data_IF_037163252473
#
_entry.id   IF_037163252473
#
_cell.length_a   1.000
_cell.length_b   1.000
_cell.length_c   1.000
_cell.angle_alpha   90.00
_cell.angle_beta   90.00
_cell.angle_gamma   90.00
#
_symmetry.space_group_name_H-M   'P 1'
#
loop_
_entity.id
_entity.type
_entity.pdbx_description
1 polymer ?
#
# COMPACT_ATOMS: atom_id res chain seq x y z
N UNK A 1 -13.17 -62.13 50.21
CA UNK A 1 -14.14 -61.31 49.16
C UNK A 1 -13.99 -60.05 49.82
N UNK A 2 -14.16 -58.91 48.60
CA UNK A 2 -14.57 -57.86 48.38
C UNK A 2 -13.51 -56.80 49.47
N UNK A 3 -13.03 -55.93 48.80
CA UNK A 3 -13.10 -55.04 47.61
C UNK A 3 -11.82 -54.30 47.99
N UNK A 4 -10.68 -53.92 46.53
CA UNK A 4 -10.29 -52.75 46.49
C UNK A 4 -10.85 -51.53 46.23
N UNK A 5 -10.31 -50.25 46.38
CA UNK A 5 -10.57 -49.16 46.46
C UNK A 5 -9.47 -48.56 46.05
N UNK A 6 -9.06 -48.58 44.92
CA UNK A 6 -7.72 -47.18 44.86
C UNK A 6 -8.62 -46.00 43.82
N UNK A 7 -8.21 -45.06 44.84
CA UNK A 7 -8.46 -43.70 44.84
C UNK A 7 -7.27 -43.16 43.94
N UNK A 8 -8.04 -42.97 42.40
CA UNK A 8 -6.88 -42.23 41.33
C UNK A 8 -7.61 -40.67 40.98
N UNK A 9 -7.29 -39.65 40.81
CA UNK A 9 -7.26 -38.58 40.36
C UNK A 9 -7.40 -37.28 41.14
N UNK A 10 -7.01 -35.94 40.81
CA UNK A 10 -6.63 -35.51 39.88
C UNK A 10 -5.41 -34.39 39.75
N UNK A 11 -4.60 -34.40 38.65
CA UNK A 11 -3.46 -32.89 38.72
C UNK A 11 -4.00 -31.75 37.91
N UNK A 12 -4.90 -31.02 38.39
CA UNK A 12 -5.43 -29.88 37.43
C UNK A 12 -4.07 -29.45 37.11
N UNK A 13 -3.82 -29.86 35.66
CA UNK A 13 -2.78 -29.03 35.32
C UNK A 13 -3.52 -27.44 34.40
N UNK A 14 -2.73 -26.36 35.06
CA UNK A 14 -3.54 -25.43 34.59
C UNK A 14 -2.72 -24.83 33.44
N UNK A 15 -3.02 -24.92 32.22
CA UNK A 15 -2.85 -24.47 30.83
C UNK A 15 -2.73 -23.28 31.29
N UNK A 16 -1.71 -22.32 31.35
CA UNK A 16 -1.58 -20.78 31.12
C UNK A 16 -1.33 -20.54 29.60
N UNK A 17 -2.80 -20.37 28.94
CA UNK A 17 -2.32 -20.22 26.96
C UNK A 17 -1.81 -18.34 27.63
N UNK A 18 -0.20 -18.83 26.60
CA UNK A 18 0.53 -17.33 26.85
C UNK A 18 -0.46 -16.76 25.46
N UNK A 19 -1.30 -16.32 25.34
CA UNK A 19 -2.03 -15.37 24.44
C UNK A 19 -0.84 -14.04 24.14
N UNK A 20 -0.14 -14.53 23.37
CA UNK A 20 1.08 -13.62 22.46
C UNK A 20 0.19 -12.29 22.31
N UNK A 21 0.40 -11.19 22.59
CA UNK A 21 0.04 -10.06 22.16
C UNK A 21 0.82 -9.45 20.94
N UNK A 22 0.12 -9.95 19.92
CA UNK A 22 1.02 -9.22 18.32
C UNK A 22 1.05 -8.06 18.55
N UNK A 23 2.29 -7.34 18.55
CA UNK A 23 2.73 -6.17 18.94
C UNK A 23 2.23 -5.91 17.26
N UNK A 24 1.44 -4.01 17.50
CA UNK A 24 0.86 -4.11 16.33
C UNK A 24 2.11 -3.71 15.41
N UNK A 25 1.96 -3.53 14.58
CA UNK A 25 3.42 -3.04 13.32
C UNK A 25 3.22 -1.56 13.65
N UNK A 26 4.99 -0.96 13.46
CA UNK A 26 4.52 0.56 13.73
C UNK A 26 3.78 1.33 12.35
N UNK A 27 2.99 2.21 13.03
CA UNK A 27 2.17 3.06 12.03
C UNK A 27 3.05 3.14 10.81
N UNK A 28 2.71 2.95 9.21
CA UNK A 28 3.84 3.56 8.13
C UNK A 28 2.71 4.31 7.51
N UNK A 29 3.62 5.56 6.99
CA UNK A 29 3.53 6.48 6.98
C UNK A 29 3.01 5.87 4.93
N UNK A 30 1.82 6.79 3.95
CA UNK A 30 1.64 5.99 2.94
C UNK A 30 2.35 7.40 1.95
N UNK A 31 3.17 7.16 0.98
CA UNK A 31 3.25 7.84 -0.29
C UNK A 31 3.05 7.21 -1.76
N UNK A 32 2.44 8.09 -2.20
CA UNK A 32 2.23 7.58 -3.76
C UNK A 32 2.75 8.52 -4.79
N UNK A 33 3.44 8.22 -5.56
CA UNK A 33 4.22 8.79 -6.51
C UNK A 33 3.22 8.66 -7.62
N UNK A 34 3.05 9.41 -8.09
CA UNK A 34 2.25 9.63 -10.03
C UNK A 34 3.37 10.01 -10.71
N UNK A 35 4.04 8.98 -11.57
CA UNK A 35 5.04 8.95 -12.73
C UNK A 35 4.06 8.78 -13.92
N UNK A 36 5.22 9.32 -14.89
CA UNK A 36 5.10 8.22 -15.93
C UNK A 36 6.43 8.40 -16.93
N UNK A 37 6.81 7.04 -17.45
CA UNK A 37 8.22 6.95 -18.10
C UNK A 37 8.28 7.95 -19.59
N UNK A 38 6.87 8.69 -19.70
CA UNK A 38 7.35 9.28 -20.69
C UNK A 38 7.19 11.18 -20.33
N UNK A 39 7.42 11.05 -18.86
CA UNK A 39 7.76 12.51 -18.53
C UNK A 39 9.09 12.85 -18.07
N UNK A 40 9.69 13.34 -18.58
CA UNK A 40 11.15 13.54 -18.44
C UNK A 40 11.65 14.52 -16.89
N UNK A 41 10.69 15.18 -16.81
CA UNK A 41 11.30 15.36 -15.30
C UNK A 41 10.97 14.76 -13.91
N UNK A 42 9.99 13.37 -14.35
CA UNK A 42 9.63 12.35 -13.43
C UNK A 42 11.15 11.14 -13.08
N UNK A 43 12.08 10.94 -13.49
CA UNK A 43 12.74 10.26 -12.84
C UNK A 43 13.60 10.68 -11.71
N UNK A 44 14.07 11.73 -11.66
CA UNK A 44 14.47 12.42 -9.88
C UNK A 44 13.76 12.30 -8.60
N UNK A 45 12.13 12.33 -9.40
CA UNK A 45 11.40 11.61 -8.42
C UNK A 45 11.32 10.00 -7.89
N UNK A 46 11.43 9.12 -9.26
CA UNK A 46 11.18 8.34 -9.49
C UNK A 46 12.35 7.53 -8.40
N UNK A 47 13.85 7.98 -8.48
CA UNK A 47 14.61 7.46 -7.80
C UNK A 47 14.56 7.68 -6.21
N UNK A 48 14.08 8.84 -5.79
CA UNK A 48 13.20 9.10 -4.41
C UNK A 48 12.67 8.19 -3.82
N UNK A 49 11.85 7.61 -4.84
CA UNK A 49 10.35 7.25 -4.16
C UNK A 49 10.79 5.60 -4.17
N UNK A 50 12.32 5.30 -4.91
CA UNK A 50 13.10 4.02 -4.49
C UNK A 50 14.06 4.40 -2.86
N UNK A 51 13.94 5.05 -2.67
CA UNK A 51 14.85 5.28 -1.51
C UNK A 51 14.10 5.39 -0.48
N UNK A 52 12.72 5.97 -0.19
CA UNK A 52 11.70 5.93 0.33
C UNK A 52 11.04 4.46 0.67
N UNK A 53 10.82 3.55 -0.48
CA UNK A 53 10.51 2.21 -0.34
C UNK A 53 11.41 1.45 0.24
N UNK A 54 12.68 1.96 0.66
CA UNK A 54 13.58 1.25 2.08
C UNK A 54 13.10 1.44 3.47
N UNK A 55 12.48 2.65 3.71
CA UNK A 55 11.73 2.81 5.20
C UNK A 55 11.02 1.73 5.49
N UNK A 56 11.52 1.66 7.09
CA UNK A 56 9.93 0.92 7.65
C UNK A 56 9.08 1.53 7.92
N UNK A 57 9.25 2.60 8.62
CA UNK A 57 7.98 3.89 8.62
C UNK A 57 7.54 4.76 6.88
N UNK A 58 7.34 4.05 6.19
CA UNK A 58 6.92 4.19 5.19
C UNK A 58 6.19 3.02 3.68
N UNK A 59 5.37 3.10 2.96
CA UNK A 59 4.76 2.85 2.31
C UNK A 59 4.85 3.32 1.02
N UNK A 60 5.69 3.31 0.28
CA UNK A 60 6.22 3.92 -1.12
C UNK A 60 5.14 3.14 -2.06
N UNK A 61 4.88 3.81 -3.04
CA UNK A 61 4.18 3.01 -4.12
C UNK A 61 3.98 4.13 -4.97
N UNK A 62 4.08 3.66 -6.59
CA UNK A 62 4.30 4.13 -8.08
C UNK A 62 3.14 4.15 -8.88
N UNK A 63 2.67 5.22 -9.50
CA UNK A 63 1.17 4.82 -9.73
C UNK A 63 1.76 5.99 -11.19
N UNK A 64 1.76 4.89 -12.27
CA UNK A 64 1.86 5.56 -13.29
C UNK A 64 1.25 5.71 -14.24
N UNK A 65 0.95 7.53 -14.82
CA UNK A 65 -0.23 7.47 -15.42
C UNK A 65 -0.31 7.70 -16.61
N UNK A 66 -1.40 7.94 -17.43
CA UNK A 66 -1.68 7.36 -18.48
C UNK A 66 -1.27 8.72 -19.86
N UNK A 67 -1.71 9.90 -19.26
CA UNK A 67 -1.49 11.18 -19.88
C UNK A 67 -0.42 11.61 -20.43
N UNK A 68 0.54 11.08 -20.28
CA UNK A 68 1.72 11.54 -21.27
C UNK A 68 2.08 10.39 -22.42
N UNK A 69 1.18 9.32 -22.69
CA UNK A 69 1.32 8.56 -23.50
C UNK A 69 1.54 8.72 -24.59
N UNK A 70 1.15 10.26 -25.44
CA UNK A 70 1.01 10.72 -26.34
C UNK A 70 2.31 11.02 -26.89
N UNK A 71 3.01 10.69 -26.08
CA UNK A 71 4.68 11.66 -26.87
C UNK A 71 5.05 10.51 -27.00
N UNK A 72 5.29 9.67 -27.56
CA UNK A 72 5.74 8.51 -28.44
C UNK A 72 6.60 7.68 -28.04
N UNK A 73 6.52 7.35 -26.96
CA UNK A 73 6.30 6.46 -25.74
C UNK A 73 5.31 6.08 -25.10
N UNK A 74 4.65 4.96 -24.85
CA UNK A 74 3.70 4.60 -23.95
C UNK A 74 4.70 3.58 -22.42
N UNK A 75 4.21 4.38 -21.94
CA UNK A 75 4.77 3.76 -20.31
C UNK A 75 3.89 2.43 -20.05
N UNK A 76 4.56 0.89 -20.14
CA UNK A 76 4.21 -0.09 -19.98
C UNK A 76 3.12 -0.52 -19.10
N UNK A 77 3.35 0.59 -17.94
CA UNK A 77 2.80 0.55 -15.79
C UNK A 77 1.83 1.38 -16.00
N UNK A 78 1.26 2.68 -17.15
CA UNK A 78 0.23 3.26 -17.17
C UNK A 78 -1.05 3.25 -17.13
N UNK A 79 -1.53 3.28 -16.59
CA UNK A 79 -3.42 3.01 -15.99
C UNK A 79 -4.09 3.80 -16.17
N UNK A 80 -5.83 4.33 -16.65
CA UNK A 80 -6.80 4.68 -16.42
C UNK A 80 -6.79 5.13 -14.84
N UNK A 81 -6.69 3.89 -14.60
CA UNK A 81 -6.87 3.72 -13.15
C UNK A 81 -5.72 4.42 -11.96
N UNK A 82 -4.95 4.81 -12.44
CA UNK A 82 -3.60 5.73 -11.68
C UNK A 82 -3.90 6.89 -11.88
N UNK A 83 -4.41 7.24 -13.31
CA UNK A 83 -4.33 8.74 -13.61
C UNK A 83 -5.74 8.94 -12.47
N UNK A 84 -6.89 8.38 -12.97
CA UNK A 84 -7.75 8.45 -12.01
C UNK A 84 -8.02 8.88 -10.19
N UNK A 85 -7.26 7.87 -9.49
CA UNK A 85 -6.72 7.84 -8.59
C UNK A 85 -5.79 9.08 -8.24
N UNK A 86 -5.04 9.63 -9.02
CA UNK A 86 -4.58 11.17 -9.08
C UNK A 86 -5.32 12.10 -8.73
N UNK A 87 -6.64 12.11 -10.07
CA UNK A 87 -7.85 13.14 -9.72
C UNK A 87 -8.54 12.72 -8.71
N UNK A 88 -9.03 11.89 -8.47
CA UNK A 88 -9.96 11.69 -6.69
C UNK A 88 -8.68 12.37 -5.65
N UNK A 89 -7.42 13.06 -5.77
CA UNK A 89 -6.96 13.80 -4.50
C UNK A 89 -7.19 14.75 -4.78
N UNK A 90 -7.67 15.16 -6.32
CA UNK A 90 -7.51 16.37 -6.37
C UNK A 90 -8.72 17.78 -5.45
N UNK A 91 -9.88 17.39 -5.29
CA UNK A 91 -10.33 17.93 -4.50
C UNK A 91 -9.96 18.12 -3.15
N UNK A 92 -9.84 17.24 -2.19
CA UNK A 92 -9.44 17.08 -0.89
C UNK A 92 -8.03 17.84 -1.01
N UNK A 93 -7.80 18.07 -1.74
CA UNK A 93 -5.63 18.57 -1.71
C UNK A 93 -6.19 19.96 -2.41
N UNK A 94 -7.23 20.91 -2.58
CA UNK A 94 -7.31 22.19 -3.05
C UNK A 94 -6.61 22.32 -4.41
N UNK A 95 -6.58 21.05 -5.35
CA UNK A 95 -5.50 21.30 -6.62
C UNK A 95 -6.81 21.67 -7.60
N UNK A 96 -6.14 22.60 -8.43
CA UNK A 96 -7.18 22.99 -9.47
C UNK A 96 -6.68 22.10 -11.28
N UNK A 97 -5.28 21.53 -11.12
CA UNK A 97 -5.16 20.29 -11.63
C UNK A 97 -4.67 18.84 -11.25
N UNK A 98 -4.33 18.27 -12.15
CA UNK A 98 -3.28 17.30 -11.61
C UNK A 98 -1.80 17.38 -12.86
N UNK A 99 -0.96 16.79 -11.95
CA UNK A 99 0.66 16.83 -12.41
C UNK A 99 1.42 15.96 -12.24
N UNK A 100 3.01 15.55 -12.88
CA UNK A 100 3.87 14.64 -12.77
C UNK A 100 5.05 15.57 -12.83
N UNK A 101 6.15 15.33 -12.12
CA UNK A 101 6.16 14.00 -10.52
C UNK A 101 4.82 14.74 -9.16
N UNK A 102 3.99 14.20 -9.24
CA UNK A 102 3.29 14.45 -7.55
C UNK A 102 3.38 13.76 -6.78
N UNK A 103 4.01 13.64 -5.08
CA UNK A 103 3.73 12.97 -4.24
C UNK A 103 2.59 13.05 -3.37
N UNK A 104 1.54 12.23 -3.07
CA UNK A 104 0.73 12.42 -2.21
C UNK A 104 1.05 11.65 -1.25
N UNK A 105 0.98 12.39 0.33
CA UNK A 105 1.12 12.05 1.78
C UNK A 105 0.28 11.59 2.37
N UNK A 106 -0.21 10.56 2.74
CA UNK A 106 -1.21 9.90 3.93
C UNK A 106 -2.68 10.49 3.05
N UNK A 107 -2.65 10.80 1.47
CA UNK A 107 -3.65 11.40 1.10
C UNK A 107 -4.51 12.72 1.65
N UNK A 108 -3.31 13.34 2.28
CA UNK A 108 -3.54 14.69 3.46
C UNK A 108 -2.55 15.57 2.98
N UNK A 109 -1.31 15.46 2.06
CA UNK A 109 -0.18 16.35 1.56
C UNK A 109 -0.02 15.79 0.56
N UNK A 110 0.67 17.03 -0.55
CA UNK A 110 1.32 17.06 -1.98
C UNK A 110 2.03 17.82 -1.43
N UNK A 111 3.44 17.15 -2.45
CA UNK A 111 4.37 17.92 -3.24
C UNK A 111 4.90 17.61 -4.73
N UNK A 112 5.30 17.97 -4.93
CA UNK A 112 6.34 17.86 -6.17
C UNK A 112 7.42 16.94 -5.86
N UNK A 113 7.27 15.76 -6.91
CA UNK A 113 8.09 14.48 -5.89
C UNK A 113 9.17 14.42 -6.31
N UNK A 114 10.21 15.54 -6.62
CA UNK A 114 11.25 15.74 -6.56
C UNK A 114 12.13 16.88 -5.12
N UNK A 115 10.92 17.94 -4.76
CA UNK A 115 10.78 18.41 -3.64
C UNK A 115 10.95 17.44 -2.48
N UNK A 116 12.44 17.43 -2.37
CA UNK A 116 12.93 15.88 -1.28
C UNK A 116 12.52 16.75 0.00
N UNK A 117 12.89 17.96 -0.07
CA UNK A 117 12.29 18.61 1.36
C UNK A 117 11.45 18.46 1.71
N UNK A 118 10.31 18.56 0.76
CA UNK A 118 8.73 18.94 1.35
C UNK A 118 8.08 18.00 1.35
N UNK A 119 8.68 16.51 0.82
CA UNK A 119 8.03 15.31 1.27
C UNK A 119 8.50 14.73 1.98
N UNK A 120 9.54 15.06 3.04
CA UNK A 120 10.03 14.33 3.85
C UNK A 120 9.83 15.33 5.27
N UNK A 121 9.36 16.51 5.38
CA UNK A 121 8.08 17.35 6.08
C UNK A 121 6.99 16.61 6.00
N UNK A 122 6.26 16.44 5.02
CA UNK A 122 5.22 16.07 4.27
C UNK A 122 4.40 14.22 5.67
N UNK A 123 5.81 13.75 5.26
CA UNK A 123 6.11 12.02 5.80
C UNK A 123 5.86 12.55 7.31
N UNK A 124 6.92 13.47 8.03
CA UNK A 124 7.18 13.96 9.32
C UNK A 124 5.59 14.79 9.84
N UNK A 125 5.32 15.10 9.04
CA UNK A 125 4.07 16.09 9.59
C UNK A 125 2.78 14.37 9.38
N UNK A 126 2.89 13.69 8.96
CA UNK A 126 1.57 13.01 9.23
C UNK A 126 2.35 11.44 9.76
N UNK A 127 3.46 11.50 10.12
CA UNK A 127 3.87 10.53 11.63
C UNK A 127 3.13 10.74 12.80
N UNK A 128 3.14 11.86 13.10
CA UNK A 128 2.41 12.57 14.21
C UNK A 128 1.10 12.20 14.88
N UNK A 129 0.48 11.55 13.67
CA UNK A 129 -1.21 11.45 13.16
C UNK A 129 -1.58 9.94 14.10
N UNK A 130 -2.69 10.01 15.02
CA UNK A 130 -3.45 8.73 15.00
C UNK A 130 -3.65 8.23 14.20
N UNK A 131 -3.30 6.63 14.31
CA UNK A 131 -3.75 5.63 13.08
C UNK A 131 -4.70 4.51 13.48
N UNK A 132 -5.73 3.73 12.86
CA UNK A 132 -6.04 2.51 12.85
C UNK A 132 -5.27 1.61 12.68
N UNK A 133 -5.16 0.76 13.84
CA UNK A 133 -4.29 -0.28 13.62
C UNK A 133 -4.87 -1.45 12.65
N UNK A 134 -3.88 -1.83 11.39
CA UNK A 134 -4.11 -2.34 10.22
C UNK A 134 -3.15 -3.20 9.99
N UNK A 135 -3.55 -4.59 10.11
CA UNK A 135 -2.53 -5.79 9.64
C UNK A 135 -2.85 -6.49 8.47
N UNK A 136 -2.26 -7.09 7.93
CA UNK A 136 -2.57 -8.56 6.65
C UNK A 136 -1.47 -9.89 6.82
N UNK A 137 -2.61 -10.97 6.85
CA UNK A 137 -1.36 -12.02 6.74
C UNK A 137 -2.29 -12.89 5.49
N UNK A 138 -2.03 -13.68 5.18
CA UNK A 138 -1.75 -14.95 4.33
C UNK A 138 -2.97 -16.01 5.09
N UNK A 139 -4.43 -15.83 4.24
CA UNK A 139 -5.17 -16.73 5.17
C UNK A 139 -5.61 -18.22 4.13
N UNK A 140 -6.58 -18.40 4.47
CA UNK A 140 -6.50 -20.26 3.64
C UNK A 140 -7.22 -19.74 2.29
N UNK A 141 -6.79 -21.02 1.24
CA UNK A 141 -7.20 -20.88 0.10
C UNK A 141 -6.38 -19.54 -1.03
N UNK A 142 -5.47 -18.72 0.33
CA UNK A 142 -4.80 -17.99 -0.98
C UNK A 142 -5.33 -16.37 -0.73
N UNK A 143 -6.16 -16.30 0.07
CA UNK A 143 -7.02 -15.08 0.73
C UNK A 143 -6.15 -14.44 1.40
N UNK A 144 -5.84 -13.53 1.58
CA UNK A 144 -5.46 -12.56 2.39
C UNK A 144 -6.41 -11.96 3.87
N UNK A 145 -6.22 -12.34 4.67
CA UNK A 145 -6.76 -11.67 6.36
C UNK A 145 -6.41 -10.23 6.45
N UNK A 146 -7.17 -9.34 6.38
CA UNK A 146 -7.03 -8.05 6.65
C UNK A 146 -7.90 -8.02 7.91
N UNK A 147 -7.18 -7.65 9.17
CA UNK A 147 -7.50 -6.99 10.46
C UNK A 147 -7.50 -5.27 10.29
N UNK A 148 -8.38 -4.76 10.60
CA UNK A 148 -8.62 -3.42 10.82
C UNK A 148 -9.16 -3.46 12.03
N UNK A 149 -8.41 -2.53 12.90
CA UNK A 149 -8.69 -2.14 14.49
C UNK A 149 -10.03 -1.03 14.85
N UNK A 150 -10.43 -1.21 16.04
CA UNK A 150 -11.67 0.29 16.00
C UNK A 150 -11.21 1.97 15.99
N UNK A 151 -11.65 2.62 15.30
CA UNK A 151 -12.06 4.08 15.57
C UNK A 151 -13.12 4.85 14.93
N UNK A 152 -13.04 6.03 14.94
CA UNK A 152 -13.86 7.16 15.33
C UNK A 152 -15.05 6.71 13.60
N UNK A 153 -14.85 6.57 12.77
CA UNK A 153 -14.76 7.04 11.19
C UNK A 153 -15.04 6.13 9.86
N UNK A 154 -15.86 5.76 9.28
CA UNK A 154 -15.75 5.13 8.15
C UNK A 154 -15.14 5.60 7.30
N UNK A 155 -14.83 4.69 6.45
CA UNK A 155 -13.65 4.77 5.23
C UNK A 155 -14.04 3.12 4.53
N UNK A 156 -13.03 3.79 3.07
CA UNK A 156 -12.72 2.54 2.25
C UNK A 156 -11.55 1.55 2.70
N UNK A 157 -11.49 0.31 2.67
CA UNK A 157 -10.09 -0.41 2.52
C UNK A 157 -9.71 -0.48 0.83
N UNK A 158 -9.02 -0.25 0.65
CA UNK A 158 -8.44 -0.10 -0.86
C UNK A 158 -6.91 -1.19 -0.82
N UNK A 159 -6.64 -2.17 -2.05
CA UNK A 159 -5.92 -2.85 -2.30
C UNK A 159 -4.81 -2.68 -3.25
N UNK A 160 -3.93 -2.53 -3.12
CA UNK A 160 -2.69 -2.09 -4.03
C UNK A 160 -1.77 -3.00 -4.17
N UNK A 161 -1.84 -4.20 -5.10
CA UNK A 161 -0.91 -5.05 -6.06
C UNK A 161 0.35 -4.25 -6.64
N UNK A 162 1.41 -4.85 -6.47
CA UNK A 162 2.55 -4.04 -7.07
C UNK A 162 4.00 -4.67 -7.05
N UNK A 163 4.33 -4.67 -8.28
CA UNK A 163 5.93 -5.01 -8.50
C UNK A 163 6.87 -4.01 -7.71
N UNK A 164 7.51 -4.89 -6.83
CA UNK A 164 8.54 -4.20 -6.08
C UNK A 164 9.67 -3.35 -6.71
N UNK A 165 10.06 -4.18 -8.09
CA UNK A 165 11.01 -3.50 -8.76
C UNK A 165 10.83 -3.58 -10.19
N UNK A 166 10.71 -2.57 -11.43
CA UNK A 166 10.97 -2.74 -12.48
C UNK A 166 12.01 -2.02 -13.09
N UNK A 167 12.94 -2.32 -14.12
CA UNK A 167 13.57 -2.08 -14.95
C UNK A 167 13.16 -1.75 -16.55
N UNK A 168 13.27 -0.64 -17.08
CA UNK A 168 12.89 -0.30 -18.55
C UNK A 168 13.68 0.33 -19.01
N UNK A 169 14.22 -0.31 -20.48
CA UNK A 169 15.23 0.84 -21.70
C UNK A 169 13.77 1.35 -22.20
N UNK A 170 13.69 2.76 -21.83
CA UNK A 170 13.11 3.34 -23.02
C UNK A 170 13.80 3.87 -24.09
N UNK A 171 13.20 3.77 -25.55
CA UNK A 171 13.44 3.69 -26.66
C UNK A 171 12.71 4.78 -27.48
N UNK A 172 11.95 5.21 -27.24
CA UNK A 172 11.50 6.40 -27.48
C UNK A 172 11.07 7.73 -26.56
N UNK A 173 10.37 8.83 -27.41
CA UNK A 173 10.22 9.98 -26.53
C UNK A 173 11.61 10.72 -25.72
N UNK A 174 10.78 11.63 -24.63
CA UNK A 174 11.78 12.25 -24.14
C UNK A 174 12.87 11.41 -23.49
N UNK A 175 12.70 10.54 -23.11
CA UNK A 175 13.56 9.69 -22.29
C UNK A 175 14.27 8.86 -22.45
N UNK A 176 14.25 8.58 -23.90
CA UNK A 176 14.62 7.91 -24.93
C UNK A 176 16.09 7.31 -24.26
N UNK A 177 17.16 6.28 -24.65
CA UNK A 177 18.36 5.88 -23.99
C UNK A 177 18.25 5.64 -22.86
N UNK A 178 17.29 6.02 -21.86
CA UNK A 178 17.67 5.63 -20.54
C UNK A 178 17.05 4.28 -20.20
N UNK A 179 17.40 3.60 -18.71
CA UNK A 179 16.70 2.89 -18.14
C UNK A 179 16.56 3.34 -17.18
N UNK A 180 15.43 3.18 -16.63
CA UNK A 180 14.92 3.37 -15.42
C UNK A 180 14.18 2.66 -14.80
N UNK A 181 14.64 2.48 -13.80
CA UNK A 181 14.24 1.74 -12.30
C UNK A 181 13.34 2.02 -11.85
N UNK A 182 11.65 1.63 -11.85
CA UNK A 182 10.78 2.00 -10.96
C UNK A 182 10.69 1.02 -9.76
N UNK A 183 10.25 1.50 -8.55
CA UNK A 183 9.98 0.77 -7.05
C UNK A 183 8.22 0.78 -6.91
N UNK A 184 8.12 -0.35 -6.34
CA UNK A 184 6.83 -0.31 -5.92
C UNK A 184 5.20 0.05 -6.77
N UNK A 185 5.65 -0.70 -7.94
CA UNK A 185 4.72 -0.38 -9.47
C UNK A 185 3.60 -0.78 -8.99
N UNK A 186 2.50 0.07 -8.46
CA UNK A 186 0.99 -0.45 -8.73
C UNK A 186 0.94 -0.85 -10.13
N UNK A 187 0.13 -2.57 -10.11
CA UNK A 187 -0.49 -3.11 -11.12
C UNK A 187 -2.10 -3.23 -10.82
N UNK A 188 -2.16 -2.95 -10.07
CA UNK A 188 -3.73 -3.04 -10.00
C UNK A 188 -4.04 -2.07 -8.19
N UNK A 189 -4.71 -1.49 -8.19
CA UNK A 189 -6.11 -0.48 -6.99
C UNK A 189 -7.04 -1.04 -7.15
N UNK A 190 -7.89 -1.64 -6.44
CA UNK A 190 -9.14 -1.88 -5.92
C UNK A 190 -9.20 -1.74 -4.70
N UNK A 191 -10.66 -1.35 -4.38
CA UNK A 191 -11.69 -1.08 -3.32
C UNK A 191 -11.91 -2.25 -2.83
N UNK A 192 -11.96 -2.85 -1.13
CA UNK A 192 -12.07 -4.29 -1.11
C UNK A 192 -12.96 -4.47 -0.06
N UNK A 193 -13.52 -3.48 0.50
CA UNK A 193 -14.42 -3.21 1.64
C UNK A 193 -14.80 -1.99 1.72
N UNK A 194 -15.89 -1.66 2.47
CA UNK A 194 -15.98 -0.43 3.22
C UNK A 194 -16.03 -1.08 4.95
N UNK A 195 -15.53 -0.21 5.63
CA UNK A 195 -15.08 -0.15 6.98
C UNK A 195 -16.03 0.70 7.61
N UNK A 196 -16.83 0.66 8.84
CA UNK A 196 -18.05 1.06 9.84
C UNK A 196 -17.25 1.87 10.72
N UNK A 197 -15.82 1.67 11.27
CA UNK A 197 -15.45 2.31 12.32
C UNK A 197 -15.21 1.27 13.48
N UNK A 198 -15.93 0.19 13.65
CA UNK A 198 -15.91 -0.86 14.62
C UNK A 198 -14.59 -1.92 13.86
N UNK A 199 -13.82 -2.62 14.97
CA UNK A 199 -12.56 -3.73 14.98
C UNK A 199 -13.19 -4.35 13.98
N UNK A 200 -12.49 -4.76 12.74
CA UNK A 200 -13.32 -6.01 12.14
C UNK A 200 -12.23 -6.94 10.95
N UNK A 201 -12.35 -7.76 10.81
CA UNK A 201 -11.47 -8.94 9.80
C UNK A 201 -12.11 -9.17 8.46
N UNK A 202 -12.08 -8.80 7.58
CA UNK A 202 -11.87 -9.01 5.71
C UNK A 202 -11.16 -10.04 5.28
N UNK A 203 -11.53 -10.66 5.11
CA UNK A 203 -11.37 -11.85 3.88
C UNK A 203 -11.37 -11.45 2.70
N UNK A 204 -10.23 -10.40 1.97
CA UNK A 204 -9.71 -10.45 0.58
C UNK A 204 -9.56 -11.36 -0.28
N UNK A 205 -9.92 -12.03 -0.78
CA UNK A 205 -9.65 -12.94 -2.29
C UNK A 205 -8.28 -12.12 -2.95
N UNK A 206 -7.42 -12.99 -3.31
CA UNK A 206 -6.56 -12.36 -4.02
C UNK A 206 -6.69 -13.01 -5.03
N UNK A 207 -6.98 -12.94 -6.91
CA UNK A 207 -7.24 -13.58 -7.83
C UNK A 207 -5.54 -13.76 -8.79
N UNK A 208 -5.29 -14.14 -9.40
CA UNK A 208 -4.05 -15.10 -9.74
C UNK A 208 -3.55 -13.88 -10.96
N UNK A 209 -4.73 -13.34 -11.48
CA UNK A 209 -4.41 -12.01 -12.48
C UNK A 209 -3.35 -10.93 -11.49
N UNK A 210 -3.66 -10.46 -10.85
CA UNK A 210 -3.13 -9.84 -9.63
C UNK A 210 -2.39 -10.33 -8.92
N UNK A 211 -1.80 -11.71 -8.98
CA UNK A 211 -0.88 -11.66 -8.10
C UNK A 211 -0.18 -12.12 -9.04
N UNK A 212 -0.04 -12.51 -10.90
CA UNK A 212 1.16 -13.45 -11.52
C UNK A 212 2.21 -12.71 -11.91
N UNK A 213 3.28 -12.72 -11.72
CA UNK A 213 4.65 -11.98 -11.31
C UNK A 213 4.47 -10.45 -10.05
N UNK A 214 3.42 -10.32 -9.53
CA UNK A 214 3.92 -9.06 -8.24
C UNK A 214 4.53 -9.87 -7.25
N UNK A 215 5.04 -8.97 -6.64
CA UNK A 215 6.11 -9.52 -4.96
C UNK A 215 5.48 -8.57 -3.84
N UNK A 216 4.57 -7.55 -4.01
CA UNK A 216 4.07 -6.65 -2.88
C UNK A 216 2.51 -6.85 -3.01
N UNK A 217 2.35 -6.32 -1.78
CA UNK A 217 0.72 -5.75 -1.80
C UNK A 217 0.55 -4.95 -0.47
N UNK A 218 -0.47 -3.76 -0.43
CA UNK A 218 -0.60 -2.70 0.17
C UNK A 218 -2.10 -3.05 0.82
N UNK A 219 -2.27 -2.29 2.05
CA UNK A 219 -3.69 -2.39 2.23
C UNK A 219 -3.90 -0.93 2.67
N UNK A 220 -4.66 -0.32 2.26
CA UNK A 220 -4.92 1.61 2.84
C UNK A 220 -6.16 1.39 3.49
N UNK A 221 -6.67 1.63 4.47
CA UNK A 221 -7.93 2.00 5.03
C UNK A 221 -8.03 3.80 5.18
N UNK A 222 -9.07 4.25 3.91
CA UNK A 222 -8.87 5.24 3.50
C UNK A 222 -9.83 6.23 3.70
N UNK A 223 -10.02 7.50 4.02
CA UNK A 223 -11.58 7.95 3.72
C UNK A 223 -11.82 8.44 2.09
N UNK A 224 -13.49 7.57 2.12
CA UNK A 224 -13.66 7.49 0.50
C UNK A 224 -13.11 9.68 -0.55
N UNK A 225 -13.23 9.37 -1.72
CA UNK A 225 -13.26 10.20 -2.27
C UNK A 225 -11.72 10.88 -2.29
N UNK A 226 -10.65 9.93 -2.38
CA UNK A 226 -9.02 10.72 -1.90
C UNK A 226 -8.84 11.01 -1.04
N UNK A 227 -9.38 11.28 0.21
CA UNK A 227 -9.53 11.57 1.62
C UNK A 227 -8.50 11.32 2.48
N UNK A 228 -7.75 11.52 3.87
CA UNK A 228 -6.96 11.06 4.25
C UNK A 228 -6.71 9.50 4.70
N UNK A 229 -5.76 8.72 4.22
CA UNK A 229 -5.58 7.40 5.11
C UNK A 229 -5.62 7.67 6.53
N UNK A 230 -5.56 6.57 7.27
CA UNK A 230 -6.17 6.24 8.34
C UNK A 230 -5.14 4.90 9.09
N UNK A 231 -5.11 4.38 8.01
CA UNK A 231 -3.78 3.04 8.30
C UNK A 231 -3.73 2.73 7.41
N UNK A 232 -2.18 1.86 7.69
CA UNK A 232 -2.54 0.71 5.95
C UNK A 232 -0.99 -0.05 6.89
N UNK A 233 -0.86 -1.05 6.11
CA UNK A 233 -0.14 -2.07 5.93
C UNK A 233 0.07 -2.26 4.46
N UNK A 234 1.65 -3.32 4.56
CA UNK A 234 2.31 -4.13 3.27
C UNK A 234 2.67 -5.22 3.79
N UNK A 235 2.73 -6.00 2.49
CA UNK A 235 2.95 -7.83 2.89
C UNK A 235 3.93 -8.29 1.62
N UNK A 236 5.03 -8.69 1.89
CA UNK A 236 5.54 -9.08 0.57
C UNK A 236 4.52 -10.50 -0.06
N UNK A 237 4.49 -10.40 -1.40
CA UNK A 237 3.84 -11.77 -2.13
C UNK A 237 5.28 -12.61 -2.17
N UNK A 238 4.99 -13.60 -2.20
CA UNK A 238 5.41 -14.74 -2.83
C UNK A 238 4.76 -14.92 -4.03
N UNK A 239 5.35 -14.21 -5.70
CA UNK A 239 5.30 -14.39 -6.75
C UNK A 239 4.86 -16.33 -6.85
N UNK A 240 3.72 -16.42 -7.76
CA UNK A 240 3.03 -17.82 -8.11
C UNK A 240 3.41 -18.10 -9.23
N UNK A 241 4.52 -19.11 -9.62
CA UNK A 241 4.53 -19.50 -10.92
C UNK A 241 6.01 -17.96 -11.42
N UNK A 242 7.13 -18.50 -11.21
CA UNK A 242 8.15 -18.63 -12.38
C UNK A 242 8.28 -18.91 -13.62
#
# INVERSE_FOLDING_TARGET
MKHALQRTLGALAVLVALAGTALAEPAKVVVELFTSQGCSSCPPADAFLAELAKRDDVIALSFHVDYWNYLGWKDPFSTAESTQRQRDYRAGLGLRYVYTPQMVIDGAVQAVGSGRAEVLRGIEKMRGRDRVAVSAARGEAGALAVTVGAGADGADIWLAAYDRQHSTEIRRGENSGVTLTNANVVRSLRRVGRWSGKKDVLRVTLNEAELKGRDGCAVIVQKPGGGPVLGATAIRMTPKGS
#
